data_IF_032968959380
#
_entry.id   IF_032968959380
#
_cell.length_a   1.000
_cell.length_b   1.000
_cell.length_c   1.000
_cell.angle_alpha   90.00
_cell.angle_beta   90.00
_cell.angle_gamma   90.00
#
_symmetry.space_group_name_H-M   'P 1'
#
loop_
_entity.id
_entity.type
_entity.pdbx_description
1 polymer ?
#
# COMPACT_ATOMS: atom_id res chain seq x y z
N UNK A 1 4.69 -20.05 14.37
CA UNK A 1 5.79 -19.66 12.98
C UNK A 1 5.64 -19.37 11.96
N UNK A 2 5.20 -17.43 12.18
CA UNK A 2 5.18 -17.35 10.84
C UNK A 2 6.12 -16.91 10.30
N UNK A 3 6.25 -17.60 9.10
CA UNK A 3 7.09 -16.98 8.09
C UNK A 3 6.86 -15.80 7.52
N UNK A 4 7.74 -15.06 7.32
CA UNK A 4 7.80 -13.70 7.20
C UNK A 4 8.40 -13.78 5.53
N UNK A 5 7.51 -14.13 4.55
CA UNK A 5 7.66 -14.42 3.20
C UNK A 5 7.02 -13.22 2.48
N UNK A 6 8.27 -12.25 2.18
CA UNK A 6 8.04 -10.92 1.38
C UNK A 6 7.98 -9.50 1.82
N UNK A 7 8.36 -9.48 3.34
CA UNK A 7 9.28 -7.92 4.15
C UNK A 7 10.03 -7.60 3.88
N UNK A 8 10.65 -6.51 2.83
CA UNK A 8 11.98 -6.24 3.05
C UNK A 8 12.00 -4.94 4.02
N UNK A 9 12.50 -5.62 5.05
CA UNK A 9 13.05 -4.49 6.35
C UNK A 9 14.56 -3.63 5.81
N UNK A 10 14.05 -2.17 6.30
CA UNK A 10 15.20 -1.61 6.37
C UNK A 10 15.66 -0.88 7.39
N UNK A 11 16.66 -0.58 8.17
CA UNK A 11 17.07 0.26 9.22
C UNK A 11 16.51 1.72 8.68
N UNK A 12 15.82 2.33 9.91
CA UNK A 12 15.83 3.54 9.94
C UNK A 12 16.86 4.78 9.87
N UNK A 13 16.66 5.66 9.54
CA UNK A 13 18.06 6.32 9.42
C UNK A 13 18.11 7.51 10.95
N UNK A 14 16.94 7.42 11.65
CA UNK A 14 16.95 7.54 12.87
C UNK A 14 17.57 6.78 13.98
N UNK A 15 18.02 5.71 13.36
CA UNK A 15 18.22 4.26 14.20
C UNK A 15 19.79 4.95 14.96
N UNK A 16 20.14 4.91 15.95
CA UNK A 16 21.58 5.15 16.39
C UNK A 16 22.64 3.92 16.53
N UNK A 17 23.83 3.97 16.87
CA UNK A 17 24.52 2.69 17.34
C UNK A 17 24.43 2.17 18.63
N UNK A 18 23.46 2.03 18.86
CA UNK A 18 22.66 1.48 20.31
C UNK A 18 22.14 0.06 19.94
N UNK A 19 21.24 -0.45 20.77
CA UNK A 19 20.33 -1.46 20.38
C UNK A 19 18.76 -1.15 20.33
N UNK A 20 18.69 -0.21 20.38
CA UNK A 20 17.37 0.49 19.81
C UNK A 20 17.03 0.64 18.71
N UNK A 21 17.23 -0.54 17.49
CA UNK A 21 16.76 -0.25 16.21
C UNK A 21 15.42 -0.54 15.93
N UNK A 22 14.89 0.77 15.03
CA UNK A 22 13.41 0.57 14.51
C UNK A 22 13.96 0.54 13.18
N UNK A 23 12.94 -0.73 12.80
CA UNK A 23 13.09 -1.58 11.87
C UNK A 23 11.86 -1.44 10.75
N UNK A 24 11.69 -0.83 10.17
CA UNK A 24 10.45 -0.89 8.50
C UNK A 24 10.84 -1.77 7.97
N UNK A 25 9.24 -2.53 7.61
CA UNK A 25 9.26 -4.24 6.51
C UNK A 25 8.42 -2.94 5.26
N UNK A 26 8.82 -2.54 4.27
CA UNK A 26 7.79 -2.53 3.02
C UNK A 26 7.06 -3.90 3.33
N UNK A 27 5.54 -3.47 3.31
CA UNK A 27 4.42 -4.55 2.49
C UNK A 27 4.32 -4.85 1.15
N UNK A 28 4.72 -5.84 0.76
CA UNK A 28 4.75 -6.28 -0.68
C UNK A 28 3.51 -6.02 -0.72
N UNK A 29 2.88 -4.80 -1.53
CA UNK A 29 1.35 -4.81 -1.83
C UNK A 29 1.17 -4.88 -3.47
N UNK A 30 0.24 -6.20 -3.95
CA UNK A 30 0.30 -6.74 -5.00
C UNK A 30 -0.88 -5.55 -5.71
N UNK A 31 -0.33 -4.76 -6.24
CA UNK A 31 -0.96 -3.64 -7.00
C UNK A 31 -1.79 -4.47 -8.22
N UNK A 32 -3.31 -4.27 -8.41
CA UNK A 32 -3.59 -4.48 -9.89
C UNK A 32 -4.16 -3.07 -10.08
N UNK A 33 -4.48 -3.09 -11.44
CA UNK A 33 -5.13 -2.41 -12.97
C UNK A 33 -6.27 -2.64 -12.45
N UNK A 34 -7.49 -1.41 -12.24
CA UNK A 34 -9.11 -1.87 -12.62
C UNK A 34 -8.99 -2.38 -13.84
N UNK A 35 -10.07 -2.83 -13.75
CA UNK A 35 -11.04 -3.29 -14.71
C UNK A 35 -11.97 -2.40 -15.75
N UNK A 36 -12.18 -1.12 -14.80
CA UNK A 36 -13.05 0.04 -15.67
C UNK A 36 -11.70 1.06 -16.33
N UNK A 37 -10.26 0.54 -16.16
CA UNK A 37 -9.69 1.43 -16.73
C UNK A 37 -9.25 1.53 -18.05
N UNK A 38 -9.60 2.66 -18.55
CA UNK A 38 -10.21 2.69 -20.42
C UNK A 38 -8.70 3.21 -20.89
N UNK A 39 -8.47 3.10 -22.46
CA UNK A 39 -7.45 3.73 -22.79
C UNK A 39 -6.69 5.14 -23.10
N UNK A 40 -8.04 6.05 -22.34
CA UNK A 40 -7.94 7.47 -22.00
C UNK A 40 -7.90 7.96 -21.14
N UNK A 41 -6.81 6.93 -20.48
CA UNK A 41 -6.29 7.48 -18.90
C UNK A 41 -6.67 7.53 -17.26
N UNK A 42 -7.79 6.49 -17.27
CA UNK A 42 -8.19 6.38 -15.94
C UNK A 42 -7.18 5.38 -15.13
N UNK A 43 -5.75 5.80 -14.63
CA UNK A 43 -4.77 5.24 -13.97
C UNK A 43 -4.89 4.45 -12.47
N UNK A 44 -5.94 4.50 -11.98
CA UNK A 44 -5.88 3.89 -10.42
C UNK A 44 -5.48 2.31 -10.50
N UNK A 45 -4.35 2.31 -9.69
CA UNK A 45 -4.51 0.69 -9.08
C UNK A 45 -4.90 0.56 -7.80
N UNK A 46 -4.99 -0.53 -7.43
CA UNK A 46 -5.48 -0.69 -5.74
C UNK A 46 -4.47 -1.81 -5.16
N UNK A 47 -4.46 -1.91 -4.32
CA UNK A 47 -3.77 -2.99 -3.53
C UNK A 47 -4.30 -3.47 -2.48
N UNK A 48 -4.61 -4.85 -1.81
CA UNK A 48 -5.12 -5.44 -0.63
C UNK A 48 -3.62 -5.15 0.56
N UNK A 49 -4.04 -4.56 1.57
CA UNK A 49 -3.40 -4.76 2.52
C UNK A 49 -3.86 -5.45 4.01
N UNK A 50 -2.88 -6.31 4.57
CA UNK A 50 -3.43 -6.86 5.91
C UNK A 50 -4.53 -5.98 6.75
N UNK A 51 -4.43 -4.50 6.41
CA UNK A 51 -5.30 -3.80 7.39
C UNK A 51 -6.32 -2.63 6.47
N UNK A 52 -6.17 -2.62 5.65
CA UNK A 52 -6.73 -2.49 4.60
C UNK A 52 -6.84 -2.33 2.90
N UNK A 53 -6.14 -1.08 2.81
CA UNK A 53 -6.38 -1.32 1.01
C UNK A 53 -5.07 -0.03 0.65
N UNK A 54 -4.46 0.18 -0.22
CA UNK A 54 -3.60 0.91 -0.43
C UNK A 54 -4.36 1.80 -2.13
N UNK A 55 -4.09 2.64 -2.42
CA UNK A 55 -4.52 3.42 -3.76
C UNK A 55 -3.26 3.95 -4.42
N UNK A 56 -3.10 4.01 -5.72
CA UNK A 56 -1.93 4.79 -6.69
C UNK A 56 -2.25 5.17 -7.81
N UNK A 57 -1.33 6.07 -8.49
CA UNK A 57 -1.50 6.41 -9.42
C UNK A 57 -0.51 5.80 -10.75
N UNK A 58 -1.33 4.83 -11.73
CA UNK A 58 -0.79 4.34 -12.36
C UNK A 58 0.60 4.32 -13.27
N UNK A 59 -0.06 5.95 -13.44
CA UNK A 59 1.07 6.59 -14.19
C UNK A 59 2.48 6.98 -13.56
N UNK A 60 2.09 7.28 -12.13
CA UNK A 60 3.48 7.99 -11.27
C UNK A 60 3.66 6.73 -10.15
N UNK A 61 3.66 5.57 -10.58
CA UNK A 61 4.36 4.68 -8.96
C UNK A 61 5.47 4.78 -8.50
N UNK A 62 6.44 5.45 -9.23
CA UNK A 62 7.39 6.20 -8.11
C UNK A 62 6.86 7.40 -7.39
N UNK A 63 5.78 7.79 -7.02
CA UNK A 63 5.20 8.62 -5.93
C UNK A 63 4.42 8.22 -5.08
N UNK A 64 4.85 6.92 -4.80
CA UNK A 64 3.88 6.17 -4.15
C UNK A 64 2.73 5.96 -3.92
N UNK A 65 1.54 6.10 -2.66
CA UNK A 65 0.54 5.01 -2.86
C UNK A 65 -0.34 5.85 -1.41
N UNK A 66 -1.33 6.18 -1.30
CA UNK A 66 -2.21 6.51 -0.52
C UNK A 66 -2.94 5.10 0.56
N UNK A 67 -2.49 4.74 1.51
CA UNK A 67 -2.86 3.92 2.55
C UNK A 67 -4.45 4.17 3.10
N UNK A 68 -5.14 3.53 2.67
CA UNK A 68 -6.70 3.40 3.72
C UNK A 68 -6.72 1.96 5.07
N UNK A 69 -6.71 2.79 6.54
CA UNK A 69 -7.19 1.65 7.02
C UNK A 69 -8.97 0.97 6.63
N UNK A 70 -8.75 -0.42 6.85
CA UNK A 70 -10.29 -1.01 6.54
C UNK A 70 -10.85 -0.59 7.07
N UNK A 71 -11.30 0.46 7.96
CA UNK A 71 -12.64 0.91 8.40
C UNK A 71 -12.77 2.41 7.34
N UNK A 72 -11.89 2.89 7.06
CA UNK A 72 -12.16 4.22 6.35
C UNK A 72 -12.18 3.56 4.55
N UNK A 73 -11.61 2.54 4.27
CA UNK A 73 -11.68 2.25 3.09
C UNK A 73 -12.96 1.31 2.66
N UNK A 74 -14.02 0.87 3.90
CA UNK A 74 -15.27 0.55 3.73
C UNK A 74 -16.29 1.85 3.98
N UNK A 75 -15.93 2.61 4.28
CA UNK A 75 -16.75 3.83 4.88
C UNK A 75 -16.77 4.34 2.95
N UNK A 76 -15.77 4.14 2.68
CA UNK A 76 -14.92 4.80 0.93
C UNK A 76 -15.84 3.78 -0.18
N UNK A 77 -16.22 3.02 -0.12
CA UNK A 77 -16.67 1.63 -0.89
C UNK A 77 -18.21 2.12 -0.68
N UNK A 78 -18.49 2.14 1.02
CA UNK A 78 -20.39 2.22 0.69
C UNK A 78 -21.26 3.68 0.29
N UNK A 79 -19.82 4.77 -0.01
CA UNK A 79 -20.33 5.99 -0.72
C UNK A 79 -20.13 6.13 -2.35
N UNK A 80 -18.53 4.96 -2.84
CA UNK A 80 -18.33 4.95 -3.74
C UNK A 80 -19.02 3.90 -4.99
N UNK A 81 -19.98 3.03 -4.16
CA UNK A 81 -20.59 1.88 -5.28
C UNK A 81 -21.84 2.83 -5.63
N UNK A 82 -22.05 3.39 -6.09
CA UNK A 82 -23.59 4.26 -6.05
C UNK A 82 -23.42 4.23 -7.87
#
# INVERSE_FOLDING_TARGET
MSTHEGLNFFKSSYSGNRAECVEVAHIPTGFWKSSHSGVNGDCVEVAELPCGAAVRDSKNPARGHLPFPSAEWDAFLTIARR
#
